data_IF_452507891822
#
_entry.id   IF_452507891822
#
_cell.length_a   1.000
_cell.length_b   1.000
_cell.length_c   1.000
_cell.angle_alpha   90.00
_cell.angle_beta   90.00
_cell.angle_gamma   90.00
#
_symmetry.space_group_name_H-M   'P 1'
#
loop_
_entity.id
_entity.type
_entity.pdbx_description
1 polymer ?
#
# COMPACT_ATOMS: atom_id res chain seq x y z
N UNK A 1 -6.37 -36.67 43.90
CA UNK A 1 -5.66 -36.42 43.24
C UNK A 1 -5.58 -37.37 42.02
N UNK A 2 -6.81 -37.02 41.07
CA UNK A 2 -6.86 -37.89 39.98
C UNK A 2 -7.83 -37.41 39.16
N UNK A 3 -7.82 -35.47 38.33
CA UNK A 3 -8.47 -34.99 37.82
C UNK A 3 -8.07 -34.36 36.68
N UNK A 4 -6.55 -34.17 36.56
CA UNK A 4 -5.90 -33.64 35.77
C UNK A 4 -5.20 -33.87 34.85
N UNK A 5 -5.31 -34.53 34.74
CA UNK A 5 -4.36 -36.24 33.72
C UNK A 5 -5.60 -36.28 32.01
N UNK A 6 -6.68 -36.05 32.55
CA UNK A 6 -7.82 -36.32 31.58
C UNK A 6 -7.88 -35.49 30.42
N UNK A 7 -7.96 -34.13 30.72
CA UNK A 7 -7.97 -32.83 29.76
C UNK A 7 -6.68 -32.36 28.97
N UNK A 8 -5.39 -33.23 29.43
CA UNK A 8 -4.25 -33.28 28.17
C UNK A 8 -4.04 -33.79 26.76
N UNK A 9 -4.77 -35.02 27.37
CA UNK A 9 -4.57 -36.51 26.79
C UNK A 9 -6.15 -35.71 25.72
N UNK A 10 -6.85 -35.68 25.65
CA UNK A 10 -8.01 -35.17 24.62
C UNK A 10 -7.60 -33.76 24.07
N UNK A 11 -6.41 -32.86 24.38
CA UNK A 11 -6.25 -31.88 23.76
C UNK A 11 -5.53 -32.46 22.67
N UNK A 12 -4.33 -33.25 22.99
CA UNK A 12 -3.47 -34.02 22.29
C UNK A 12 -3.65 -34.98 21.09
N UNK A 13 -4.98 -35.75 21.35
CA UNK A 13 -5.51 -36.30 20.48
C UNK A 13 -6.91 -35.58 19.52
N UNK A 14 -6.86 -34.48 20.20
CA UNK A 14 -7.79 -33.09 18.75
C UNK A 14 -6.54 -33.05 17.65
N UNK A 15 -5.33 -32.38 18.33
CA UNK A 15 -4.19 -32.02 17.40
C UNK A 15 -3.81 -33.29 16.30
N UNK A 16 -3.52 -34.19 17.18
CA UNK A 16 -3.51 -35.44 16.15
C UNK A 16 -4.32 -35.63 15.24
N UNK A 17 -5.84 -35.80 15.51
CA UNK A 17 -7.09 -35.75 14.45
C UNK A 17 -6.82 -34.23 13.45
N UNK A 18 -6.60 -33.28 13.96
CA UNK A 18 -6.62 -32.39 12.97
C UNK A 18 -5.36 -32.48 11.39
N UNK A 19 -4.15 -33.05 12.12
CA UNK A 19 -2.97 -33.20 11.21
C UNK A 19 -3.60 -33.90 10.39
N UNK A 20 -4.12 -35.25 10.69
CA UNK A 20 -4.23 -36.22 9.96
C UNK A 20 -5.00 -35.85 8.77
N UNK A 21 -6.30 -35.08 9.33
CA UNK A 21 -7.01 -34.79 7.90
C UNK A 21 -6.49 -33.31 7.62
N UNK A 22 -5.32 -32.91 7.98
CA UNK A 22 -5.02 -31.70 6.92
C UNK A 22 -3.63 -32.51 6.04
N UNK A 23 -3.01 -33.51 6.30
CA UNK A 23 -1.98 -34.25 5.41
C UNK A 23 -3.06 -34.88 4.41
N UNK A 24 -4.44 -35.46 4.82
CA UNK A 24 -4.77 -36.39 3.81
C UNK A 24 -5.67 -35.20 2.87
N UNK A 25 -6.21 -33.85 3.29
CA UNK A 25 -6.59 -32.67 2.40
C UNK A 25 -5.67 -32.38 1.29
N UNK A 26 -4.35 -32.34 2.20
CA UNK A 26 -2.83 -31.92 0.76
C UNK A 26 -2.82 -32.83 0.32
N UNK A 27 -2.72 -34.36 0.40
CA UNK A 27 -2.45 -35.36 -0.58
C UNK A 27 -3.85 -35.69 -1.93
N UNK A 28 -4.73 -34.84 -1.13
CA UNK A 28 -5.66 -35.17 -2.31
C UNK A 28 -5.41 -33.84 -3.34
N UNK A 29 -4.94 -33.06 -2.86
CA UNK A 29 -4.51 -31.58 -3.45
C UNK A 29 -3.64 -31.97 -4.81
N UNK A 30 -2.36 -32.72 -3.95
CA UNK A 30 -1.34 -33.18 -4.49
C UNK A 30 -1.57 -34.27 -5.55
N UNK A 31 -2.76 -35.07 -6.02
CA UNK A 31 -3.43 -35.87 -6.52
C UNK A 31 -3.75 -34.96 -7.93
N UNK A 32 -4.56 -33.95 -7.70
CA UNK A 32 -4.67 -33.07 -8.51
C UNK A 32 -3.59 -32.25 -9.21
N UNK A 33 -2.98 -32.13 -8.66
CA UNK A 33 -1.32 -31.38 -8.87
C UNK A 33 -0.64 -32.50 -10.11
N UNK A 34 -0.94 -33.67 -10.01
CA UNK A 34 -0.23 -34.66 -10.46
C UNK A 34 -0.55 -34.89 -11.63
N UNK A 35 -2.11 -34.31 -11.97
CA UNK A 35 -2.92 -35.07 -13.14
C UNK A 35 -2.37 -34.57 -14.17
N UNK A 36 -2.17 -35.67 -15.47
CA UNK A 36 -2.14 -35.37 -17.18
C UNK A 36 -3.25 -34.15 -17.55
N UNK A 37 -4.65 -33.45 -16.82
CA UNK A 37 -5.46 -32.79 -17.40
C UNK A 37 -5.05 -31.17 -16.85
N UNK A 38 -5.02 -30.00 -17.73
CA UNK A 38 -4.80 -29.08 -17.23
C UNK A 38 -5.57 -28.65 -16.19
N UNK A 39 -6.89 -28.94 -16.39
CA UNK A 39 -7.78 -27.79 -16.08
C UNK A 39 -8.06 -28.80 -14.51
N UNK A 40 -7.78 -29.78 -13.84
CA UNK A 40 -7.68 -31.17 -12.82
C UNK A 40 -6.41 -30.21 -12.42
N UNK A 41 -5.34 -29.56 -12.45
CA UNK A 41 -4.63 -29.35 -12.28
C UNK A 41 -4.43 -27.73 -11.83
N UNK A 42 -5.27 -27.05 -12.37
CA UNK A 42 -5.66 -25.48 -12.15
C UNK A 42 -6.71 -25.60 -10.83
N UNK A 43 -7.66 -26.94 -10.70
CA UNK A 43 -8.69 -26.49 -9.82
C UNK A 43 -7.86 -26.92 -8.56
N UNK A 44 -6.64 -28.12 -8.64
CA UNK A 44 -6.43 -28.34 -7.29
C UNK A 44 -5.57 -27.08 -6.73
N UNK A 45 -4.51 -26.11 -7.96
CA UNK A 45 -3.95 -25.19 -7.45
C UNK A 45 -5.26 -23.69 -6.89
N UNK A 46 -6.06 -23.64 -7.53
CA UNK A 46 -7.14 -22.32 -6.62
C UNK A 46 -7.73 -23.02 -5.42
N UNK A 47 -7.70 -24.31 -5.29
CA UNK A 47 -8.06 -24.84 -4.09
C UNK A 47 -6.82 -24.90 -2.56
N UNK A 48 -5.63 -24.21 -2.85
CA UNK A 48 -5.05 -24.20 -1.50
C UNK A 48 -4.90 -22.82 -0.72
N UNK A 49 -5.45 -21.78 -1.04
CA UNK A 49 -5.92 -20.63 -0.13
C UNK A 49 -6.82 -21.07 0.87
N UNK A 50 -7.99 -22.54 0.84
CA UNK A 50 -8.91 -22.52 1.60
C UNK A 50 -8.31 -23.22 2.26
N UNK A 51 -7.45 -24.61 1.70
CA UNK A 51 -6.39 -25.33 2.82
C UNK A 51 -6.02 -24.38 4.03
N UNK A 52 -5.28 -23.23 3.36
CA UNK A 52 -4.42 -22.95 4.36
C UNK A 52 -5.34 -21.76 5.19
N UNK A 53 -6.15 -21.45 5.04
CA UNK A 53 -7.04 -20.97 5.98
C UNK A 53 -7.62 -21.79 6.93
N UNK A 54 -7.95 -23.36 6.34
CA UNK A 54 -8.62 -24.27 7.50
C UNK A 54 -7.45 -24.98 8.27
N UNK A 55 -6.62 -25.43 7.30
CA UNK A 55 -5.03 -26.11 8.38
C UNK A 55 -3.86 -24.73 8.40
N UNK A 56 -3.75 -23.15 9.07
CA UNK A 56 -2.57 -22.86 9.13
C UNK A 56 -1.31 -23.60 9.78
N UNK A 57 -1.05 -24.81 9.52
CA UNK A 57 0.08 -25.09 10.44
C UNK A 57 1.74 -25.20 9.35
N UNK A 58 2.65 -24.53 10.68
CA UNK A 58 3.88 -24.32 9.16
C UNK A 58 4.38 -25.16 8.75
N UNK A 59 3.98 -26.35 9.26
CA UNK A 59 4.68 -27.79 8.45
C UNK A 59 3.78 -28.35 7.07
N UNK A 60 2.56 -28.20 7.36
CA UNK A 60 1.78 -28.31 5.69
C UNK A 60 1.73 -26.90 4.97
N UNK A 61 1.85 -25.91 5.50
CA UNK A 61 2.00 -24.66 4.52
C UNK A 61 3.39 -24.69 3.88
N UNK A 62 4.45 -25.17 4.36
CA UNK A 62 5.56 -25.42 3.78
C UNK A 62 5.74 -26.31 2.86
N UNK A 63 5.28 -27.63 2.89
CA UNK A 63 5.23 -28.76 2.02
C UNK A 63 3.89 -28.75 0.48
N UNK A 64 2.96 -27.92 1.02
CA UNK A 64 2.73 -27.10 0.12
C UNK A 64 2.35 -26.01 -1.09
N UNK A 65 3.48 -25.19 -0.47
CA UNK A 65 4.31 -24.15 -0.99
C UNK A 65 5.20 -25.04 -2.14
N UNK A 66 5.93 -25.87 -1.48
CA UNK A 66 7.16 -25.84 -2.14
C UNK A 66 6.75 -26.93 -2.76
N UNK A 67 5.28 -27.54 -3.23
CA UNK A 67 4.26 -28.40 -4.28
C UNK A 67 4.03 -27.61 -5.19
N UNK A 68 3.21 -26.31 -5.25
CA UNK A 68 3.20 -25.41 -5.81
C UNK A 68 4.16 -24.78 -6.60
N UNK A 69 5.58 -24.86 -6.00
CA UNK A 69 6.79 -24.32 -6.75
C UNK A 69 7.17 -25.34 -7.84
N UNK A 70 7.31 -26.36 -7.81
CA UNK A 70 7.34 -27.58 -8.64
C UNK A 70 5.95 -27.37 -9.79
N UNK A 71 4.83 -27.31 -9.69
CA UNK A 71 3.80 -26.86 -10.54
C UNK A 71 4.27 -25.67 -10.93
N UNK A 72 5.05 -24.57 -11.20
CA UNK A 72 5.51 -23.24 -11.05
C UNK A 72 6.79 -23.70 -12.19
N UNK A 73 7.78 -24.40 -11.85
CA UNK A 73 8.54 -24.74 -12.49
C UNK A 73 8.28 -25.53 -13.53
N UNK A 74 7.74 -26.35 -13.44
CA UNK A 74 7.25 -27.23 -15.16
C UNK A 74 6.27 -26.96 -15.62
N UNK A 75 5.06 -26.26 -15.30
CA UNK A 75 4.20 -26.11 -15.58
C UNK A 75 3.83 -25.09 -16.80
N UNK A 76 3.24 -25.14 -17.91
CA UNK A 76 2.82 -23.68 -18.91
C UNK A 76 2.40 -22.50 -17.86
N UNK A 77 2.53 -21.11 -18.87
CA UNK A 77 2.75 -19.77 -18.35
C UNK A 77 0.60 -19.85 -17.36
N UNK A 78 -0.29 -20.67 -17.82
CA UNK A 78 -1.71 -20.60 -17.32
C UNK A 78 -1.56 -21.29 -16.03
N UNK A 79 -0.87 -22.10 -15.64
CA UNK A 79 -0.61 -22.56 -14.22
C UNK A 79 0.23 -21.88 -13.58
N UNK A 80 1.44 -21.55 -13.93
CA UNK A 80 2.34 -20.29 -13.55
C UNK A 80 1.74 -18.96 -12.95
N UNK A 81 0.39 -18.51 -13.95
CA UNK A 81 -0.15 -17.32 -13.20
C UNK A 81 -1.20 -17.91 -12.12
N UNK A 82 -1.56 -18.93 -12.11
CA UNK A 82 -2.61 -19.77 -11.24
C UNK A 82 -1.96 -19.87 -9.87
N UNK A 83 -0.70 -20.16 -9.52
CA UNK A 83 -0.16 -20.75 -8.95
C UNK A 83 0.20 -18.84 -8.20
N UNK A 84 0.68 -18.12 -8.72
CA UNK A 84 1.08 -16.72 -8.91
C UNK A 84 -0.10 -15.70 -7.79
N UNK A 85 -1.00 -16.08 -8.65
CA UNK A 85 -2.84 -15.87 -7.94
C UNK A 85 -2.77 -16.41 -6.42
N UNK A 86 -2.33 -17.58 -6.26
CA UNK A 86 -2.47 -18.67 -5.12
C UNK A 86 -2.00 -17.89 -4.08
N UNK A 87 -0.59 -18.26 -4.33
CA UNK A 87 0.41 -17.36 -3.60
C UNK A 87 0.07 -15.87 -2.74
N UNK A 88 -0.07 -14.84 -4.31
CA UNK A 88 -0.62 -13.49 -3.71
C UNK A 88 -2.50 -13.55 -2.57
N UNK A 89 -3.09 -14.39 -2.93
CA UNK A 89 -4.10 -14.34 -2.01
C UNK A 89 -3.54 -14.96 -0.41
N UNK A 90 -2.80 -15.99 -0.56
CA UNK A 90 -1.94 -16.41 0.46
C UNK A 90 -0.93 -15.65 1.13
N UNK A 91 -0.85 -14.38 1.04
CA UNK A 91 0.40 -13.40 1.40
C UNK A 91 0.14 -13.54 3.13
N UNK A 92 -0.61 -13.76 3.85
CA UNK A 92 -0.73 -13.86 5.29
C UNK A 92 0.17 -15.13 5.79
N UNK A 93 0.12 -16.01 5.02
CA UNK A 93 0.89 -17.62 5.12
C UNK A 93 2.05 -17.85 5.00
N UNK A 94 2.99 -16.85 4.48
CA UNK A 94 4.14 -16.58 3.36
C UNK A 94 5.20 -16.99 4.23
N UNK A 95 5.36 -15.98 5.57
CA UNK A 95 5.91 -15.95 6.50
C UNK A 95 6.30 -17.13 7.38
N UNK A 96 5.03 -18.20 7.25
CA UNK A 96 5.26 -19.80 7.71
C UNK A 96 5.90 -20.79 6.99
N UNK A 97 6.19 -20.60 5.68
CA UNK A 97 7.10 -21.55 5.12
C UNK A 97 8.76 -21.14 5.54
N UNK A 98 9.06 -22.81 5.62
CA UNK A 98 10.34 -22.98 6.65
C UNK A 98 11.40 -23.13 5.66
N UNK A 99 11.45 -23.46 4.53
CA UNK A 99 12.29 -24.07 3.70
C UNK A 99 12.15 -22.66 2.25
N UNK A 100 12.38 -21.91 2.90
CA UNK A 100 11.94 -20.18 1.52
C UNK A 100 13.13 -20.39 0.91
N UNK A 101 14.70 -20.83 0.86
CA UNK A 101 15.36 -20.97 0.26
C UNK A 101 14.66 -21.94 -1.14
N UNK A 102 14.74 -23.18 -1.02
CA UNK A 102 14.61 -23.77 -1.56
C UNK A 102 13.42 -23.64 -2.30
N UNK A 103 12.23 -23.13 -1.89
CA UNK A 103 10.82 -22.77 -2.25
C UNK A 103 11.02 -21.64 -3.21
N UNK A 104 12.06 -20.58 -3.17
CA UNK A 104 12.59 -19.42 -4.37
C UNK A 104 13.54 -19.90 -5.39
N UNK A 105 14.91 -21.04 -4.84
CA UNK A 105 15.22 -21.87 -5.87
C UNK A 105 14.29 -22.27 -7.23
N UNK A 106 13.37 -22.84 -6.67
CA UNK A 106 12.61 -23.55 -7.65
C UNK A 106 12.09 -22.69 -8.53
N UNK A 107 11.24 -21.29 -7.95
CA UNK A 107 10.21 -19.94 -8.52
C UNK A 107 11.52 -19.00 -9.38
N UNK A 108 13.30 -18.98 -8.73
CA UNK A 108 13.73 -18.40 -10.04
C UNK A 108 14.19 -19.06 -10.94
N UNK A 109 14.52 -20.66 -10.73
CA UNK A 109 14.68 -21.36 -12.21
C UNK A 109 14.09 -20.83 -13.67
N UNK A 110 13.12 -20.24 -13.33
CA UNK A 110 12.23 -20.06 -14.65
C UNK A 110 12.62 -18.66 -15.17
N UNK A 111 13.34 -17.78 -14.52
CA UNK A 111 13.68 -16.66 -15.15
C UNK A 111 14.54 -16.46 -16.02
N UNK A 112 15.46 -17.33 -16.27
CA UNK A 112 16.14 -17.86 -17.35
C UNK A 112 15.37 -18.43 -18.90
N UNK A 113 14.10 -18.84 -18.35
CA UNK A 113 13.36 -19.35 -19.72
C UNK A 113 13.82 -18.09 -21.11
N UNK A 114 13.38 -18.65 -22.17
CA UNK A 114 13.56 -17.85 -23.65
C UNK A 114 12.14 -17.05 -23.67
N UNK A 115 11.06 -17.48 -22.38
CA UNK A 115 9.51 -16.79 -22.83
C UNK A 115 9.90 -15.84 -22.00
N UNK A 116 9.52 -14.92 -22.41
CA UNK A 116 8.88 -13.11 -21.67
C UNK A 116 7.62 -13.05 -21.03
N UNK A 117 6.80 -14.00 -21.34
CA UNK A 117 5.88 -13.93 -20.61
C UNK A 117 5.99 -15.21 -19.07
N UNK A 118 7.17 -15.91 -19.05
CA UNK A 118 7.10 -16.84 -18.26
C UNK A 118 8.33 -15.65 -17.32
N UNK A 119 9.32 -15.44 -17.56
CA UNK A 119 10.26 -14.03 -16.91
C UNK A 119 9.08 -13.15 -16.30
N UNK A 120 8.05 -12.72 -17.04
CA UNK A 120 7.80 -11.72 -16.35
C UNK A 120 6.74 -12.53 -15.59
N UNK A 121 6.22 -13.79 -15.39
CA UNK A 121 5.40 -13.87 -14.13
C UNK A 121 6.21 -14.59 -13.32
N UNK A 122 7.88 -14.79 -13.43
CA UNK A 122 8.26 -15.05 -12.39
C UNK A 122 9.04 -13.99 -11.65
N UNK A 123 9.26 -12.44 -12.35
CA UNK A 123 9.13 -11.35 -11.79
C UNK A 123 8.07 -10.92 -10.87
N UNK A 124 6.78 -10.80 -11.04
CA UNK A 124 5.54 -10.82 -10.33
C UNK A 124 5.47 -11.70 -9.56
N UNK A 125 6.26 -12.83 -9.18
CA UNK A 125 5.76 -14.02 -8.08
C UNK A 125 7.44 -13.73 -7.36
N UNK A 126 8.59 -13.14 -7.56
CA UNK A 126 9.50 -12.45 -6.75
C UNK A 126 9.09 -11.57 -5.72
N UNK A 127 8.48 -10.10 -6.47
CA UNK A 127 7.49 -9.53 -6.17
C UNK A 127 6.91 -9.33 -5.22
N UNK A 128 5.83 -10.50 -5.27
CA UNK A 128 4.76 -10.77 -4.05
C UNK A 128 5.44 -11.73 -3.04
N UNK A 129 6.89 -12.64 -3.27
CA UNK A 129 7.53 -13.08 -1.96
C UNK A 129 8.49 -11.89 -0.93
N UNK A 130 8.49 -10.17 -2.01
CA UNK A 130 9.66 -9.30 -1.67
C UNK A 130 9.96 -9.10 0.30
N UNK A 131 8.61 -9.31 0.42
CA UNK A 131 8.51 -9.76 2.16
C UNK A 131 9.34 -10.66 2.95
N UNK A 132 9.23 -11.93 2.64
CA UNK A 132 10.57 -12.86 2.73
C UNK A 132 11.87 -13.01 2.37
N UNK A 133 11.95 -12.67 1.55
CA UNK A 133 13.22 -12.47 0.82
C UNK A 133 13.80 -11.32 0.29
N UNK A 134 13.80 -10.12 1.25
CA UNK A 134 13.96 -8.64 1.01
C UNK A 134 15.50 -8.55 0.49
N UNK A 135 16.39 -9.05 0.73
CA UNK A 135 17.95 -9.03 1.07
C UNK A 135 18.58 -9.77 -0.02
N UNK A 136 17.55 -10.38 -0.80
CA UNK A 136 18.01 -11.54 -2.54
C UNK A 136 18.60 -11.06 -3.43
N UNK A 137 20.52 -11.02 -3.10
CA UNK A 137 20.48 -10.14 -4.25
C UNK A 137 20.34 -10.50 -5.33
N UNK A 138 20.40 -12.45 -5.52
CA UNK A 138 20.23 -12.42 -7.57
C UNK A 138 18.86 -11.88 -8.12
N UNK A 139 17.88 -11.48 -7.07
CA UNK A 139 16.47 -11.41 -7.60
C UNK A 139 16.61 -9.82 -7.87
N UNK A 140 17.36 -9.32 -6.59
CA UNK A 140 17.61 -7.82 -6.75
C UNK A 140 18.43 -7.36 -8.38
N UNK A 141 19.24 -7.87 -8.93
CA UNK A 141 19.96 -8.48 -10.25
C UNK A 141 19.40 -8.35 -11.43
N UNK A 142 18.54 -9.77 -11.08
CA UNK A 142 17.11 -9.94 -12.50
C UNK A 142 15.77 -8.90 -12.52
N UNK A 143 15.51 -8.10 -11.54
CA UNK A 143 14.88 -6.84 -11.56
C UNK A 143 15.30 -6.12 -12.09
N UNK A 144 16.61 -5.80 -11.86
CA UNK A 144 17.63 -4.39 -12.51
C UNK A 144 17.66 -4.31 -13.94
N UNK A 145 17.90 -6.01 -14.25
CA UNK A 145 18.87 -6.36 -15.47
C UNK A 145 17.13 -6.10 -16.54
N UNK A 146 15.92 -6.99 -16.04
CA UNK A 146 14.32 -7.23 -16.77
C UNK A 146 14.03 -5.52 -16.90
N UNK A 147 14.42 -4.50 -15.98
CA UNK A 147 14.00 -2.98 -16.15
C UNK A 147 14.51 -2.74 -17.81
N UNK A 148 15.46 -3.44 -18.42
CA UNK A 148 16.10 -2.85 -19.75
C UNK A 148 15.91 -4.13 -20.52
N UNK A 149 14.55 -5.00 -20.73
CA UNK A 149 14.32 -5.19 -21.50
C UNK A 149 13.22 -4.91 -22.79
N UNK A 150 13.53 -5.52 -23.91
CA UNK A 150 12.97 -4.82 -25.05
C UNK A 150 11.23 -5.57 -24.83
N UNK A 151 11.03 -5.99 -23.94
CA UNK A 151 9.50 -6.99 -23.85
C UNK A 151 9.13 -5.88 -22.99
N UNK A 152 7.85 -4.97 -22.88
CA UNK A 152 6.81 -4.49 -22.30
C UNK A 152 6.10 -5.66 -21.51
N UNK A 153 5.82 -6.44 -21.40
CA UNK A 153 5.51 -7.55 -20.46
C UNK A 153 6.28 -7.75 -19.39
N UNK A 154 7.82 -7.76 -19.93
CA UNK A 154 8.53 -7.88 -19.01
C UNK A 154 9.63 -6.86 -18.01
N UNK A 155 9.33 -6.02 -18.59
CA UNK A 155 9.71 -4.48 -18.24
C UNK A 155 8.26 -3.79 -17.10
N UNK A 156 7.27 -4.45 -17.72
CA UNK A 156 5.98 -3.78 -16.17
C UNK A 156 5.97 -4.79 -15.15
N UNK A 157 6.65 -6.26 -15.38
CA UNK A 157 6.67 -7.24 -14.23
C UNK A 157 7.79 -6.84 -13.20
N UNK A 158 9.51 -6.06 -13.96
CA UNK A 158 9.93 -5.60 -13.47
C UNK A 158 9.87 -4.50 -12.50
N UNK A 159 9.17 -3.32 -13.15
CA UNK A 159 8.57 -2.50 -12.21
C UNK A 159 7.64 -2.93 -11.14
N UNK A 160 7.11 -3.50 -11.24
CA UNK A 160 5.99 -4.10 -10.03
C UNK A 160 6.97 -4.93 -9.21
N UNK A 161 8.13 -5.29 -9.31
CA UNK A 161 8.91 -6.49 -8.45
C UNK A 161 9.61 -5.19 -7.90
N UNK A 162 10.34 -4.32 -9.02
CA UNK A 162 11.34 -3.41 -8.25
C UNK A 162 9.86 -2.27 -6.94
N UNK A 163 8.44 -2.13 -7.25
CA UNK A 163 7.85 -1.30 -6.47
C UNK A 163 7.95 -2.50 -4.93
N UNK A 164 7.43 -3.70 -4.86
CA UNK A 164 7.66 -4.37 -3.58
C UNK A 164 9.18 -4.80 -2.90
N UNK A 165 10.11 -4.56 -3.95
CA UNK A 165 11.43 -4.97 -2.83
C UNK A 165 11.86 -4.02 -2.64
N UNK A 166 11.67 -2.70 -3.20
CA UNK A 166 11.55 -0.70 -2.96
C UNK A 166 10.84 -0.61 -1.68
N UNK A 167 9.78 -1.18 -1.34
CA UNK A 167 9.27 -1.34 0.25
C UNK A 167 9.70 -2.48 1.14
N UNK A 168 10.59 -2.86 0.91
CA UNK A 168 10.78 -3.65 1.86
C UNK A 168 12.88 -4.09 2.24
N UNK A 169 13.31 -3.72 1.55
CA UNK A 169 14.83 -3.40 1.27
C UNK A 169 15.48 -2.15 1.05
N UNK A 170 16.01 -1.66 2.04
CA UNK A 170 16.61 0.12 1.73
C UNK A 170 17.81 -0.32 0.31
N UNK A 171 18.33 -1.79 1.02
CA UNK A 171 19.61 -1.58 0.16
C UNK A 171 19.35 -1.75 -1.45
N UNK A 172 18.22 -2.06 -1.56
CA UNK A 172 17.60 -2.13 -3.17
C UNK A 172 17.08 -1.21 -3.39
N UNK A 173 16.26 -0.54 -2.56
CA UNK A 173 15.41 1.23 -3.01
C UNK A 173 16.69 2.17 -3.09
N UNK A 174 18.02 1.88 -2.46
CA UNK A 174 19.17 2.80 -2.72
C UNK A 174 19.68 2.66 -4.18
N UNK A 175 19.81 1.15 -4.17
CA UNK A 175 20.71 0.37 -5.46
C UNK A 175 20.04 0.72 -6.74
N UNK A 176 18.79 0.96 -6.86
CA UNK A 176 17.73 1.18 -7.93
C UNK A 176 17.32 2.58 -8.57
N UNK A 177 17.22 3.65 -7.69
CA UNK A 177 16.99 4.95 -7.52
C UNK A 177 17.31 5.63 -8.78
N UNK A 178 18.66 5.80 -9.30
CA UNK A 178 18.86 6.34 -10.60
C UNK A 178 18.88 5.39 -11.49
N UNK A 179 18.55 4.40 -11.43
CA UNK A 179 17.72 3.51 -12.92
C UNK A 179 16.50 3.86 -13.06
N UNK A 180 15.56 4.31 -11.72
CA UNK A 180 14.23 4.75 -11.76
C UNK A 180 13.87 5.79 -12.21
N UNK A 181 14.76 6.82 -11.72
CA UNK A 181 14.87 8.46 -12.02
C UNK A 181 15.05 8.84 -13.65
N UNK A 182 16.22 7.59 -13.88
CA UNK A 182 16.56 8.12 -15.44
C UNK A 182 15.26 7.27 -16.69
N UNK A 183 14.74 6.65 -16.15
CA UNK A 183 13.61 6.21 -16.50
C UNK A 183 12.53 6.97 -16.70
N UNK A 184 12.02 7.60 -16.01
CA UNK A 184 11.33 8.40 -15.58
C UNK A 184 11.32 9.98 -16.26
N UNK A 185 12.59 10.17 -16.31
CA UNK A 185 13.20 11.47 -17.44
C UNK A 185 13.29 10.80 -18.60
N UNK A 186 13.54 9.62 -18.78
CA UNK A 186 13.91 9.23 -20.79
C UNK A 186 12.67 9.64 -21.36
N UNK A 187 12.86 10.38 -22.37
CA UNK A 187 12.24 10.49 -23.09
C UNK A 187 11.59 9.52 -24.05
N UNK A 188 12.02 7.95 -24.19
CA UNK A 188 11.33 6.90 -24.82
C UNK A 188 10.53 6.16 -23.81
N UNK A 189 10.36 6.46 -22.52
CA UNK A 189 9.69 6.09 -21.72
C UNK A 189 8.06 6.21 -21.69
N UNK A 190 7.36 5.21 -21.92
CA UNK A 190 5.67 5.96 -22.15
C UNK A 190 5.10 6.21 -20.48
N UNK A 191 4.36 7.04 -20.84
CA UNK A 191 3.90 7.69 -20.12
C UNK A 191 3.07 6.97 -19.05
N UNK A 192 2.48 5.67 -19.28
CA UNK A 192 1.53 4.85 -18.65
C UNK A 192 3.11 4.08 -18.01
N UNK A 193 4.10 3.89 -18.16
CA UNK A 193 4.76 3.74 -17.57
C UNK A 193 5.50 4.34 -16.30
N UNK A 194 5.81 5.78 -17.03
CA UNK A 194 6.13 6.41 -15.94
C UNK A 194 5.14 6.50 -14.96
N UNK A 195 3.50 6.57 -15.00
CA UNK A 195 3.18 6.42 -14.01
C UNK A 195 3.38 5.50 -13.01
N UNK A 196 3.59 4.59 -13.40
CA UNK A 196 3.73 2.73 -12.82
C UNK A 196 5.32 3.23 -12.25
N UNK A 197 6.13 3.80 -12.17
CA UNK A 197 7.33 3.52 -11.95
C UNK A 197 7.94 4.94 -10.97
N UNK A 198 6.71 5.85 -11.39
CA UNK A 198 6.63 7.48 -9.86
C UNK A 198 6.59 6.84 -7.97
N UNK A 199 5.52 5.82 -7.96
CA UNK A 199 5.43 5.53 -6.76
C UNK A 199 6.44 4.86 -6.18
N UNK A 200 7.76 4.38 -6.39
CA UNK A 200 8.71 4.03 -6.32
C UNK A 200 9.53 5.18 -5.49
N UNK A 201 9.73 6.03 -6.14
CA UNK A 201 10.40 6.72 -5.37
C UNK A 201 9.58 7.74 -3.51
N UNK A 202 8.65 6.96 -3.31
CA UNK A 202 8.47 7.14 -1.93
C UNK A 202 9.46 6.34 -1.23
N UNK A 203 9.86 5.18 -1.26
CA UNK A 203 10.73 4.54 -0.70
C UNK A 203 12.13 5.30 -0.81
N UNK A 204 12.49 6.26 -1.48
CA UNK A 204 13.86 6.68 -1.33
C UNK A 204 14.17 7.50 0.05
N UNK A 205 13.18 7.68 1.26
CA UNK A 205 13.42 8.20 2.36
C UNK A 205 14.50 8.12 3.31
N UNK A 206 15.25 6.39 3.27
CA UNK A 206 16.23 6.31 3.78
C UNK A 206 17.46 6.70 3.63
N UNK A 207 18.21 7.33 2.88
CA UNK A 207 19.13 8.42 2.21
C UNK A 207 18.90 9.64 2.30
N UNK A 208 19.47 10.99 2.91
CA UNK A 208 18.89 12.22 2.59
C UNK A 208 19.04 12.71 1.31
N UNK A 209 20.01 12.56 0.33
CA UNK A 209 20.76 12.82 -1.22
C UNK A 209 19.47 12.28 -1.95
N UNK A 210 19.35 10.83 -1.80
CA UNK A 210 18.53 10.19 -2.68
C UNK A 210 17.02 11.09 -2.48
N UNK A 211 16.44 10.94 -1.26
CA UNK A 211 15.21 11.33 -0.88
C UNK A 211 15.50 13.04 -1.33
N UNK A 212 16.16 13.79 -1.43
CA UNK A 212 16.28 14.97 -1.87
C UNK A 212 16.73 15.14 -3.31
N UNK A 213 16.61 14.27 -4.31
CA UNK A 213 16.85 14.22 -5.54
C UNK A 213 15.22 13.72 -5.95
N UNK A 214 14.45 12.67 -5.82
CA UNK A 214 13.57 12.36 -5.84
C UNK A 214 12.45 13.05 -5.04
N UNK A 215 12.65 14.25 -4.75
CA UNK A 215 11.82 15.15 -4.45
C UNK A 215 11.42 16.09 -5.52
N UNK A 216 12.84 16.13 -6.17
CA UNK A 216 13.22 17.60 -7.25
C UNK A 216 12.66 17.10 -8.62
N UNK A 217 12.98 15.72 -8.64
CA UNK A 217 12.46 15.10 -10.00
C UNK A 217 10.74 15.26 -9.79
N UNK A 218 10.31 14.70 -8.51
CA UNK A 218 8.77 14.71 -8.12
C UNK A 218 8.51 16.06 -8.63
N UNK A 219 9.15 17.26 -7.93
CA UNK A 219 8.75 18.86 -8.00
C UNK A 219 8.51 19.25 -9.62
N UNK A 220 9.76 19.02 -10.32
CA UNK A 220 9.53 19.23 -12.03
C UNK A 220 8.54 18.06 -12.33
N UNK A 221 8.32 16.48 -12.18
CA UNK A 221 7.31 16.30 -13.29
C UNK A 221 5.67 17.12 -12.85
N UNK A 222 5.56 17.59 -11.72
CA UNK A 222 4.31 18.18 -11.19
C UNK A 222 3.81 19.73 -12.17
N UNK A 223 5.04 19.75 -12.54
CA UNK A 223 5.41 21.49 -12.94
C UNK A 223 5.10 21.32 -14.43
N UNK A 224 6.61 20.08 -14.97
CA UNK A 224 6.47 20.00 -16.63
C UNK A 224 5.32 19.00 -16.98
N UNK A 225 4.40 18.27 -16.49
CA UNK A 225 3.36 17.48 -16.78
C UNK A 225 2.18 18.24 -16.43
N UNK A 226 1.37 19.05 -17.17
CA UNK A 226 -0.28 19.24 -16.68
C UNK A 226 -1.19 18.14 -16.68
N UNK A 227 -0.85 17.14 -17.17
CA UNK A 227 -2.06 15.54 -17.15
C UNK A 227 -2.22 15.40 -15.94
N UNK A 228 -3.70 15.52 -15.45
CA UNK A 228 -4.43 15.17 -14.47
C UNK A 228 -3.42 13.43 -13.47
N UNK A 229 -3.42 12.90 -14.10
CA UNK A 229 -3.69 11.79 -14.07
C UNK A 229 -1.53 11.94 -13.49
N UNK A 230 -0.87 12.54 -13.87
CA UNK A 230 0.38 12.63 -13.84
C UNK A 230 0.20 13.53 -12.15
N UNK A 231 -0.24 14.36 -12.60
CA UNK A 231 -0.11 15.95 -10.98
C UNK A 231 -0.60 14.65 -9.94
N UNK A 232 -1.74 13.79 -9.71
CA UNK A 232 -2.02 12.95 -8.89
C UNK A 232 -1.40 12.09 -8.80
N UNK A 233 -0.08 11.29 -9.56
CA UNK A 233 0.55 10.41 -8.73
C UNK A 233 1.88 10.97 -8.71
N UNK A 234 2.33 11.55 -9.34
CA UNK A 234 3.71 12.60 -8.47
C UNK A 234 3.46 13.52 -7.46
N UNK A 235 2.00 14.12 -6.99
CA UNK A 235 1.67 14.81 -5.75
C UNK A 235 1.80 13.57 -4.64
N UNK A 236 0.82 12.42 -4.94
CA UNK A 236 0.32 11.65 -3.60
C UNK A 236 2.01 10.90 -3.47
N UNK A 237 2.79 10.27 -4.29
CA UNK A 237 4.04 10.27 -4.11
C UNK A 237 5.10 10.71 -3.19
N UNK A 238 5.07 12.26 -3.76
CA UNK A 238 5.95 13.02 -3.22
C UNK A 238 4.66 13.44 -1.59
N UNK A 239 3.96 13.39 -1.32
CA UNK A 239 3.35 13.38 0.21
C UNK A 239 3.86 11.89 0.86
N UNK A 240 4.06 11.07 0.23
CA UNK A 240 4.14 9.74 1.04
C UNK A 240 5.30 9.86 1.30
N UNK A 241 6.84 10.46 0.23
CA UNK A 241 7.76 10.90 0.76
C UNK A 241 7.93 11.34 1.68
N UNK A 242 7.44 12.57 1.46
CA UNK A 242 7.79 13.91 2.83
C UNK A 242 6.85 13.26 4.01
N UNK A 243 5.81 12.17 3.93
CA UNK A 243 5.64 11.84 5.27
C UNK A 243 6.37 10.89 6.20
N UNK A 244 7.45 10.57 5.80
CA UNK A 244 8.70 10.04 6.19
C UNK A 244 9.67 10.58 6.88
N UNK A 245 9.65 12.43 6.53
CA UNK A 245 10.62 13.01 7.33
C UNK A 245 9.29 14.04 7.44
N UNK A 246 10.17 14.74 9.17
CA UNK A 246 9.29 15.67 10.12
C UNK A 246 9.98 16.78 9.37
N UNK A 247 10.96 17.27 8.88
CA UNK A 247 11.57 18.67 8.17
C UNK A 247 10.42 18.74 6.76
N UNK A 248 10.15 17.97 5.79
CA UNK A 248 9.43 18.24 4.85
C UNK A 248 8.48 18.00 4.55
N UNK A 249 7.34 17.14 6.15
CA UNK A 249 6.15 17.71 6.14
C UNK A 249 5.94 18.83 6.36
N UNK A 250 6.34 20.14 6.68
CA UNK A 250 5.29 21.65 6.91
C UNK A 250 5.53 22.19 5.64
N UNK A 251 6.69 21.70 4.37
CA UNK A 251 6.14 22.44 2.98
C UNK A 251 5.95 21.65 2.25
N UNK A 252 5.29 20.27 2.45
CA UNK A 252 4.68 19.55 1.71
C UNK A 252 2.99 20.11 2.18
N UNK A 253 2.91 20.07 3.28
CA UNK A 253 1.53 20.63 3.65
C UNK A 253 1.17 22.21 2.73
N UNK A 254 1.94 22.86 2.89
CA UNK A 254 2.14 24.20 2.11
C UNK A 254 1.68 24.16 0.96
N UNK A 255 2.61 23.11 0.04
CA UNK A 255 2.04 22.57 -0.94
C UNK A 255 0.49 21.90 -1.57
N UNK A 256 0.12 21.14 -0.73
CA UNK A 256 -1.17 20.83 -1.23
C UNK A 256 -2.07 21.48 -0.79
N UNK A 257 -2.10 22.61 0.23
CA UNK A 257 -2.72 23.77 0.69
C UNK A 257 -3.05 24.48 -0.75
N UNK A 258 -1.76 24.74 -1.61
CA UNK A 258 -1.66 25.65 -2.40
C UNK A 258 -2.82 25.27 -3.96
N UNK A 259 -2.62 23.77 -4.28
CA UNK A 259 -3.53 23.32 -4.84
C UNK A 259 -4.61 23.18 -4.84
N UNK A 260 -5.10 23.31 -3.12
CA UNK A 260 -6.13 22.73 -3.33
C UNK A 260 -6.95 24.30 -3.29
N UNK A 261 -6.49 25.44 -3.18
CA UNK A 261 -6.65 26.78 -3.63
C UNK A 261 -6.65 27.13 -5.07
N UNK A 262 -5.54 26.93 -5.73
CA UNK A 262 -5.34 27.23 -6.93
C UNK A 262 -5.67 26.37 -8.02
N UNK A 263 -5.69 24.91 -8.22
CA UNK A 263 -5.89 24.06 -9.09
C UNK A 263 -7.26 24.21 -9.43
N UNK A 264 -7.60 24.05 -10.67
CA UNK A 264 -9.00 24.13 -11.11
C UNK A 264 -9.55 22.92 -11.13
N UNK A 265 -9.02 21.89 -11.09
CA UNK A 265 -9.07 20.26 -10.88
C UNK A 265 -9.64 19.71 -10.19
N UNK A 266 -11.03 19.50 -9.87
CA UNK A 266 -11.84 18.83 -8.98
C UNK A 266 -10.83 17.32 -8.18
N UNK A 267 -10.42 16.72 -9.18
CA UNK A 267 -9.82 15.50 -8.96
C UNK A 267 -8.17 15.91 -8.11
N UNK A 268 -7.59 16.99 -8.85
CA UNK A 268 -6.33 17.40 -8.28
C UNK A 268 -6.40 17.74 -6.34
N UNK A 269 -7.82 18.22 -6.39
CA UNK A 269 -8.43 19.02 -5.08
C UNK A 269 -8.66 17.88 -4.09
N UNK A 270 -9.44 16.78 -4.84
CA UNK A 270 -9.46 15.64 -3.70
C UNK A 270 -8.81 15.22 -3.70
N UNK A 271 -7.77 14.56 -4.23
CA UNK A 271 -6.34 14.06 -3.65
C UNK A 271 -5.77 14.46 -2.17
N UNK A 272 -5.70 16.52 -3.18
CA UNK A 272 -5.00 17.18 -1.88
C UNK A 272 -5.53 16.85 -1.16
N UNK A 273 -6.88 16.78 -0.66
CA UNK A 273 -7.60 16.82 0.90
C UNK A 273 -7.44 15.63 1.50
N UNK A 274 -6.94 14.09 0.56
CA UNK A 274 -6.81 12.55 1.07
C UNK A 274 -5.66 12.72 1.50
N UNK A 275 -4.37 13.48 1.02
CA UNK A 275 -3.12 13.30 1.39
C UNK A 275 -3.05 14.75 2.45
N UNK A 276 -3.94 15.62 2.51
CA UNK A 276 -3.77 16.81 4.06
C UNK A 276 -4.41 15.55 5.01
N UNK A 277 -5.42 14.74 4.91
CA UNK A 277 -5.78 13.86 5.95
C UNK A 277 -4.55 12.67 6.36
N UNK A 278 -3.85 12.35 5.71
CA UNK A 278 -2.87 11.26 5.67
C UNK A 278 -1.95 11.84 6.71
N UNK A 279 -1.43 13.24 6.47
CA UNK A 279 -0.20 14.30 6.80
C UNK A 279 -0.85 14.37 8.18
N UNK A 280 -2.24 14.94 8.56
CA UNK A 280 -2.81 15.49 9.81
C UNK A 280 -2.82 13.92 11.12
N UNK A 281 -3.07 12.59 10.04
CA UNK A 281 -2.99 11.20 11.00
C UNK A 281 -1.46 10.99 11.17
N UNK A 282 -0.37 10.88 10.46
CA UNK A 282 0.62 10.79 10.28
C UNK A 282 1.56 11.61 11.66
N UNK A 283 1.50 13.46 10.82
CA UNK A 283 2.31 14.43 11.90
C UNK A 283 1.56 15.20 12.24
N UNK A 284 0.68 15.18 12.93
CA UNK A 284 0.16 15.94 13.69
C UNK A 284 0.57 17.38 13.88
N UNK A 285 1.78 17.38 14.72
CA UNK A 285 2.37 18.15 15.73
C UNK A 285 3.25 19.08 14.44
N UNK A 286 3.11 18.90 13.22
CA UNK A 286 3.73 19.69 11.86
C UNK A 286 3.16 20.71 11.36
N UNK A 287 1.98 21.10 11.83
CA UNK A 287 0.91 21.56 11.15
C UNK A 287 0.91 22.99 12.01
N UNK A 288 1.26 23.89 11.37
CA UNK A 288 0.91 25.24 11.78
C UNK A 288 -0.16 25.77 12.17
N UNK A 289 -0.26 26.67 12.66
CA UNK A 289 -1.64 27.97 12.77
C UNK A 289 -2.32 28.25 11.71
N UNK A 290 -1.12 28.23 10.66
CA UNK A 290 -1.61 29.87 9.67
C UNK A 290 -1.87 28.58 8.31
N UNK A 291 -1.42 27.03 8.24
CA UNK A 291 -2.27 25.86 7.62
C UNK A 291 -3.37 25.46 7.76
N UNK A 292 -3.66 25.60 9.55
CA UNK A 292 -4.88 25.11 9.41
C UNK A 292 -6.40 26.53 9.25
N UNK A 293 -5.58 27.66 9.34
CA UNK A 293 -6.92 28.49 9.17
C UNK A 293 -6.86 28.47 7.35
N UNK A 294 -5.85 28.49 6.68
CA UNK A 294 -5.86 28.47 5.35
C UNK A 294 -7.00 27.06 4.72
N UNK A 295 -6.70 26.06 5.61
CA UNK A 295 -7.46 25.13 5.30
C UNK A 295 -9.25 25.16 5.49
N UNK A 296 -9.18 26.46 6.88
CA UNK A 296 -11.00 26.52 7.30
C UNK A 296 -11.06 27.36 6.25
N UNK A 297 -10.30 28.74 5.37
CA UNK A 297 -10.92 29.19 4.32
C UNK A 297 -11.26 29.11 3.17
N UNK A 298 -10.47 27.53 2.79
CA UNK A 298 -10.53 26.96 2.00
C UNK A 298 -11.83 25.65 2.30
N UNK A 299 -12.48 25.81 3.13
CA UNK A 299 -13.96 25.00 3.19
C UNK A 299 -15.21 26.30 3.52
N UNK A 300 -14.58 27.27 3.46
CA UNK A 300 -16.01 28.70 3.58
C UNK A 300 -16.05 28.37 2.02
N UNK A 301 -14.70 28.83 1.09
CA UNK A 301 -15.11 29.22 -0.27
C UNK A 301 -15.29 28.39 -1.22
N UNK A 302 -14.89 26.62 -0.53
CA UNK A 302 -15.40 26.01 -1.75
C UNK A 302 -16.82 25.85 -2.06
N UNK A 303 -17.39 25.79 -3.17
CA UNK A 303 -18.60 25.55 -3.69
C UNK A 303 -19.60 23.99 -3.44
N UNK A 304 -18.09 23.37 -3.39
CA UNK A 304 -18.60 21.52 -3.28
C UNK A 304 -18.58 21.20 -2.49
N UNK A 305 -19.91 20.49 -2.01
CA UNK A 305 -19.93 19.92 -0.72
C UNK A 305 -19.23 18.66 -0.53
N UNK A 306 -18.37 17.56 -1.45
CA UNK A 306 -18.09 16.84 -1.13
C UNK A 306 -16.63 17.14 -0.74
N UNK A 307 -15.83 18.42 -1.85
CA UNK A 307 -14.56 19.21 -1.01
C UNK A 307 -14.65 19.54 0.33
N UNK A 308 -15.56 20.00 0.80
CA UNK A 308 -15.98 20.66 2.03
C UNK A 308 -16.04 19.86 3.20
N UNK A 309 -16.66 18.90 3.32
CA UNK A 309 -16.62 17.10 3.78
C UNK A 309 -15.44 16.79 4.22
N UNK A 310 -14.63 16.55 2.73
CA UNK A 310 -13.20 16.29 3.36
C UNK A 310 -12.54 17.06 3.91
N UNK A 311 -12.32 17.98 3.85
CA UNK A 311 -11.48 19.19 4.23
C UNK A 311 -11.82 19.04 5.70
N UNK A 312 -13.40 18.98 6.17
CA UNK A 312 -13.82 19.16 7.85
C UNK A 312 -13.37 17.79 7.98
N UNK A 313 -13.48 16.72 6.98
CA UNK A 313 -12.89 15.42 8.19
C UNK A 313 -11.62 15.47 8.62
N UNK A 314 -10.60 16.28 7.76
CA UNK A 314 -8.77 16.88 8.20
C UNK A 314 -8.70 17.70 9.36
N UNK A 315 -10.19 18.32 9.25
CA UNK A 315 -10.04 19.44 10.41
C UNK A 315 -10.35 18.38 11.47
N UNK A 316 -11.55 17.66 11.87
CA UNK A 316 -11.90 16.64 12.37
C UNK A 316 -10.92 15.42 13.27
N UNK A 317 -9.96 15.38 12.36
CA UNK A 317 -8.82 14.66 12.91
C UNK A 317 -7.47 15.06 13.49
N UNK A 318 -7.35 16.30 13.48
CA UNK A 318 -6.51 17.58 13.78
C UNK A 318 -7.40 18.43 15.25
N UNK A 319 -8.34 18.25 14.85
CA UNK A 319 -8.85 18.68 16.82
C UNK A 319 -9.13 17.70 17.47
N UNK A 320 -8.87 16.14 17.30
CA UNK A 320 -8.59 15.52 18.17
C UNK A 320 -6.99 15.03 18.95
N UNK A 321 -5.95 16.31 18.40
CA UNK A 321 -4.31 15.96 18.27
C UNK A 321 -4.25 16.81 19.47
N UNK A 322 -3.08 16.62 20.04
CA UNK A 322 -2.57 17.85 21.14
C UNK A 322 -2.13 18.80 20.61
N UNK A 323 -1.78 18.90 19.10
CA UNK A 323 -1.13 20.10 18.18
C UNK A 323 -2.44 21.12 18.25
N UNK A 324 -3.70 21.19 17.97
CA UNK A 324 -4.46 21.87 17.83
C UNK A 324 -5.20 22.41 19.64
N UNK A 325 -5.28 21.43 20.50
CA UNK A 325 -5.54 21.66 21.82
C UNK A 325 -4.49 22.88 22.48
N UNK A 326 -3.12 22.58 21.66
CA UNK A 326 -2.46 23.86 22.32
C UNK A 326 -2.70 25.28 21.44
N UNK A 327 -2.84 25.50 20.46
CA UNK A 327 -3.84 26.56 19.78
C UNK A 327 -5.44 27.14 20.50
N UNK A 328 -6.03 26.19 20.69
CA UNK A 328 -7.22 26.84 21.30
C UNK A 328 -6.60 27.34 23.18
N UNK A 329 -5.86 26.67 23.49
CA UNK A 329 -5.71 27.32 25.15
C UNK A 329 -5.34 28.48 25.14
N UNK A 330 -4.14 28.63 23.88
CA UNK A 330 -3.52 30.35 23.73
C UNK A 330 -4.42 31.25 23.78
N UNK A 331 -5.75 31.15 22.53
CA UNK A 331 -6.62 31.55 22.20
C UNK A 331 -7.63 32.54 23.31
N UNK A 332 -7.84 31.16 24.19
CA UNK A 332 -8.71 31.53 25.38
C UNK A 332 -8.26 32.92 26.67
N UNK A 333 -6.99 33.09 26.23
CA UNK A 333 -6.32 34.29 27.10
C UNK A 333 -6.37 35.72 26.99
N UNK A 334 -6.41 36.21 25.46
CA UNK A 334 -6.59 37.21 24.68
C UNK A 334 -7.64 37.57 23.37
N UNK A 335 -8.26 38.20 23.26
CA UNK A 335 -9.65 38.36 22.73
C UNK A 335 -9.19 39.45 21.69
N UNK A 336 -8.37 39.31 20.83
CA UNK A 336 -8.14 40.84 20.12
C UNK A 336 -9.42 41.02 18.83
N UNK A 337 -9.97 41.92 18.94
CA UNK A 337 -11.34 41.98 17.68
C UNK A 337 -10.66 42.14 16.25
N UNK A 338 -11.00 40.97 16.40
CA UNK A 338 -9.76 40.62 14.21
C UNK A 338 -10.45 38.81 14.10
N UNK A 339 -10.59 38.19 15.49
CA UNK A 339 -10.68 36.92 15.49
C UNK A 339 -12.06 35.70 14.63
N UNK A 340 -12.76 36.34 14.25
CA UNK A 340 -13.96 35.95 13.60
C UNK A 340 -13.78 34.70 12.86
N UNK A 341 -12.86 34.64 12.05
CA UNK A 341 -12.32 33.60 11.26
C UNK A 341 -12.20 31.87 12.68
N UNK A 342 -11.67 32.61 13.32
CA UNK A 342 -11.29 31.63 14.90
C UNK A 342 -12.29 30.78 15.87
N UNK A 343 -13.42 31.77 15.22
CA UNK A 343 -14.64 31.71 16.24
C UNK A 343 -15.28 30.77 15.55
N UNK A 344 -15.49 30.89 13.93
CA UNK A 344 -16.08 30.66 12.45
C UNK A 344 -15.45 29.06 12.46
N UNK A 345 -13.87 29.00 12.53
CA UNK A 345 -13.10 27.83 12.88
C UNK A 345 -13.44 26.53 13.98
N UNK A 346 -13.70 26.90 15.61
CA UNK A 346 -14.46 26.46 16.45
C UNK A 346 -15.75 25.64 16.12
N UNK A 347 -16.01 26.42 15.67
CA UNK A 347 -17.44 26.10 14.85
C UNK A 347 -17.68 24.86 14.10
N UNK A 348 -16.67 24.75 13.21
CA UNK A 348 -16.89 24.05 12.13
C UNK A 348 -16.09 22.62 13.22
N UNK A 349 -14.82 22.99 14.15
CA UNK A 349 -14.55 22.18 14.47
C UNK A 349 -15.35 21.25 15.23
N UNK A 350 -16.41 21.70 15.54
CA UNK A 350 -17.40 21.33 16.48
C UNK A 350 -18.61 20.68 16.40
N UNK A 351 -18.89 21.44 15.30
CA UNK A 351 -19.49 20.60 13.98
C UNK A 351 -19.06 19.57 13.19
N UNK A 352 -17.99 19.32 12.90
CA UNK A 352 -17.09 17.97 12.51
C UNK A 352 -16.81 17.45 13.52
N UNK A 353 -16.67 17.14 14.62
CA UNK A 353 -16.75 16.52 15.76
C UNK A 353 -18.16 15.67 15.96
N UNK A 354 -19.30 16.64 15.74
CA UNK A 354 -20.87 16.16 15.77
C UNK A 354 -21.22 15.75 14.65
N UNK A 355 -20.58 16.02 13.63
CA UNK A 355 -20.94 15.20 12.01
C UNK A 355 -20.33 14.22 12.10
N UNK A 356 -19.22 14.04 12.58
CA UNK A 356 -18.43 12.72 12.31
C UNK A 356 -18.88 11.68 13.40
N UNK A 357 -19.76 11.99 14.54
CA UNK A 357 -20.08 11.15 15.78
C UNK A 357 -21.78 11.16 14.64
N UNK A 358 -22.40 11.79 14.04
CA UNK A 358 -23.55 11.57 13.42
C UNK A 358 -23.46 10.85 12.24
N UNK A 359 -22.25 10.88 11.54
CA UNK A 359 -21.79 10.11 10.12
C UNK A 359 -21.78 8.80 10.66
N UNK A 360 -20.91 8.19 12.03
CA UNK A 360 -20.66 6.76 12.08
C UNK A 360 -22.29 6.21 12.71
N UNK A 361 -23.27 6.99 13.61
CA UNK A 361 -24.13 7.00 13.98
C UNK A 361 -25.03 6.32 12.79
N UNK A 362 -24.82 7.29 11.88
CA UNK A 362 -25.76 6.82 10.68
C UNK A 362 -25.69 5.55 9.77
N UNK A 363 -23.97 5.32 9.39
CA UNK A 363 -23.80 4.30 8.76
C UNK A 363 -24.26 3.05 10.16
N UNK A 364 -24.39 2.91 10.81
CA UNK A 364 -24.20 2.04 12.24
C UNK A 364 -26.02 1.67 12.35
N UNK A 365 -26.52 2.55 11.66
CA UNK A 365 -28.33 1.96 11.40
C UNK A 365 -28.89 2.73 12.90
N UNK A 366 -28.24 3.74 13.85
CA UNK A 366 -29.18 3.77 15.35
C UNK A 366 -29.91 4.99 15.19
N UNK A 367 -29.46 5.61 14.55
CA UNK A 367 -30.40 6.92 13.86
C UNK A 367 -30.65 7.56 12.70
N UNK A 368 -32.29 7.76 12.22
CA UNK A 368 -32.64 8.19 11.24
C UNK A 368 -33.28 10.01 11.55
N UNK A 369 -32.22 10.83 10.58
CA UNK A 369 -32.58 12.29 10.89
C UNK A 369 -33.10 12.66 9.18
N UNK A 370 -34.47 13.40 10.04
CA UNK A 370 -35.21 14.41 9.00
C UNK A 370 -34.67 15.59 8.91
N UNK A 371 -34.86 15.75 7.63
CA UNK A 371 -33.79 17.25 6.96
C UNK A 371 -34.05 18.68 7.63
N UNK A 372 -34.80 18.81 8.59
CA UNK A 372 -35.33 19.96 9.26
C UNK A 372 -34.67 20.44 10.11
N UNK A 373 -33.16 19.78 10.54
CA UNK A 373 -32.40 20.69 11.46
C UNK A 373 -31.37 21.25 11.48
N UNK A 374 -31.29 22.08 10.22
CA UNK A 374 -29.62 22.95 9.82
C UNK A 374 -30.02 24.02 8.98
N UNK A 375 -30.49 24.78 9.95
CA UNK A 375 -30.20 26.29 9.55
C UNK A 375 -30.04 27.22 10.23
#
# INVERSE_FOLDING_TARGET
MASNSTKSFLADAGYGEQELDANSALMELDKGLRSGKLGEQCEAVVRFPRLFQKYPFPILINSAFLKLADVFRVGNNFLRLCVLKVTQQSEKHLEKILNVDEFVKRIFSVIHSNDPVARAITLRMLGSLASIIPERKNAHHSIRQSLDSHDNVEVEAAVFAAANFSAQSKDFAVGICNKISEMIQGLATPVDLKLKLIPILQHMHHDAILASSARQLLQQLVTSYPSTKMVIVSLHTFTLLAASSLVDTPKQIQLLLQYLKNDPRKAVKRLAIQDLKLLANKTPHTWSRENIQALCECALQTPYDSLKLGMLSVLSTLSGTIAVKHYFSIASGKEKKGDNIWITCRSFICVGISSCFLYKALESGKISISYSVIC
#
